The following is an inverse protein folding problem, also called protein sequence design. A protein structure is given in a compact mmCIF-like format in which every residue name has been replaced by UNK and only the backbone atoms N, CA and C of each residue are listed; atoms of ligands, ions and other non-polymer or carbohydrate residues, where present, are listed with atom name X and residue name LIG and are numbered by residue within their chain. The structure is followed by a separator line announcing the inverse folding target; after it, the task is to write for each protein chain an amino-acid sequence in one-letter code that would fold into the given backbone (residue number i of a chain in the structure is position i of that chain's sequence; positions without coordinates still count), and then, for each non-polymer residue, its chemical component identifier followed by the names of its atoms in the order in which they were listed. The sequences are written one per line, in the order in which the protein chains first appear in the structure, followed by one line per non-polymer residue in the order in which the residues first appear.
data_IF_091198073437
#
_entry.id   IF_091198073437
#
_cell.length_a   1.000
_cell.length_b   1.000
_cell.length_c   1.000
_cell.angle_alpha   90.00
_cell.angle_beta   90.00
_cell.angle_gamma   90.00
#
_symmetry.space_group_name_H-M   'P 1'
#
loop_
_entity.id
_entity.type
_entity.pdbx_description
1 polymer ?
#
# COMPACT_ATOMS: atom_id res chain seq x y z
N UNK A 1 -32.85 32.29 53.95
CA UNK A 1 -32.30 30.96 53.99
C UNK A 1 -32.55 30.43 52.37
N UNK A 2 -31.70 30.36 51.69
CA UNK A 2 -31.44 29.84 50.37
C UNK A 2 -32.09 28.75 49.88
N UNK A 3 -32.91 28.34 48.49
CA UNK A 3 -32.60 27.28 47.78
C UNK A 3 -32.51 27.70 46.90
N UNK A 4 -31.22 27.43 46.28
CA UNK A 4 -31.12 27.32 44.40
C UNK A 4 -30.98 26.06 44.09
N UNK A 5 -32.36 25.54 43.45
CA UNK A 5 -32.52 24.49 43.01
C UNK A 5 -31.71 23.68 41.31
N UNK A 6 -30.56 23.78 41.67
CA UNK A 6 -29.27 23.01 40.76
C UNK A 6 -30.62 22.33 39.33
N UNK A 7 -30.68 22.82 38.06
CA UNK A 7 -31.10 22.11 37.17
C UNK A 7 -30.02 21.47 36.35
N UNK A 8 -29.43 20.38 36.86
CA UNK A 8 -28.69 19.56 36.08
C UNK A 8 -29.24 18.41 34.91
N UNK A 9 -30.05 19.01 34.30
CA UNK A 9 -31.09 17.93 33.23
C UNK A 9 -30.17 18.09 32.10
N UNK A 10 -30.00 17.36 31.11
CA UNK A 10 -29.72 17.37 29.95
C UNK A 10 -30.58 18.71 28.76
N UNK A 11 -29.89 20.00 28.43
CA UNK A 11 -30.99 21.57 27.78
C UNK A 11 -30.33 20.63 26.62
N UNK A 12 -31.81 21.09 25.70
CA UNK A 12 -31.20 21.14 24.11
C UNK A 12 -30.49 21.78 23.54
N UNK A 13 -30.10 22.31 23.90
CA UNK A 13 -29.09 23.40 24.02
C UNK A 13 -27.37 22.88 24.08
N UNK A 14 -27.42 22.29 25.34
CA UNK A 14 -26.18 21.08 25.72
C UNK A 14 -25.94 20.15 24.53
N UNK A 15 -27.01 19.46 24.28
CA UNK A 15 -27.43 18.42 23.27
C UNK A 15 -26.67 19.03 21.79
N UNK A 16 -27.28 19.97 21.29
CA UNK A 16 -26.89 20.63 20.21
C UNK A 16 -25.19 20.78 20.25
N UNK A 17 -24.74 21.61 21.47
CA UNK A 17 -23.62 21.92 21.42
C UNK A 17 -22.85 20.47 21.62
N UNK A 18 -23.33 19.67 22.29
CA UNK A 18 -22.28 18.37 22.10
C UNK A 18 -22.40 17.53 20.87
N UNK A 19 -23.51 17.69 20.42
CA UNK A 19 -23.64 17.05 19.05
C UNK A 19 -22.80 18.03 17.37
N UNK A 20 -22.24 19.14 17.82
CA UNK A 20 -21.76 20.34 17.14
C UNK A 20 -20.65 20.47 17.45
N UNK A 21 -20.03 19.98 18.88
CA UNK A 21 -18.28 19.44 18.94
C UNK A 21 -18.00 18.31 18.54
N UNK A 22 -18.83 17.15 18.40
CA UNK A 22 -18.72 15.66 18.26
C UNK A 22 -18.59 15.85 16.44
N UNK A 23 -19.42 16.15 15.75
CA UNK A 23 -19.18 16.53 14.60
C UNK A 23 -18.20 16.89 13.95
N UNK A 24 -17.74 18.10 14.60
CA UNK A 24 -16.91 19.23 14.64
C UNK A 24 -15.11 18.16 14.26
N UNK A 25 -15.28 17.30 15.55
CA UNK A 25 -14.42 16.83 16.18
C UNK A 25 -13.96 15.93 15.02
N UNK A 26 -15.06 14.95 14.47
CA UNK A 26 -15.15 13.77 13.49
C UNK A 26 -14.96 14.56 12.20
N UNK A 27 -14.85 15.29 11.61
CA UNK A 27 -13.98 16.26 10.17
C UNK A 27 -12.81 16.45 10.62
N UNK A 28 -12.30 16.51 11.97
CA UNK A 28 -10.89 16.78 12.11
C UNK A 28 -9.87 15.35 12.16
N UNK A 29 -10.64 14.08 12.52
CA UNK A 29 -9.78 13.26 12.95
C UNK A 29 -8.79 12.71 11.22
N UNK A 30 -8.08 12.45 12.09
CA UNK A 30 -6.96 11.97 10.92
C UNK A 30 -7.67 10.87 10.14
N UNK A 31 -7.33 10.76 8.68
CA UNK A 31 -7.34 9.96 7.98
C UNK A 31 -6.93 8.49 8.52
N UNK A 32 -5.71 8.55 9.23
CA UNK A 32 -4.95 7.53 9.67
C UNK A 32 -5.76 6.40 10.86
N UNK A 33 -6.81 7.36 11.40
CA UNK A 33 -8.10 7.00 12.02
C UNK A 33 -8.97 5.95 11.70
N UNK A 34 -9.02 5.98 10.55
CA UNK A 34 -10.04 5.04 9.89
C UNK A 34 -8.94 3.69 9.91
N UNK A 35 -9.94 2.84 10.57
CA UNK A 35 -9.47 1.13 10.51
C UNK A 35 -9.10 0.64 8.88
N UNK A 36 -7.68 0.70 8.52
CA UNK A 36 -7.56 0.06 7.32
C UNK A 36 -8.59 -1.43 7.07
N UNK A 37 -9.33 -1.60 6.34
CA UNK A 37 -9.94 -2.49 6.24
C UNK A 37 -9.19 -3.40 6.05
N UNK A 38 -8.95 -4.80 6.13
CA UNK A 38 -7.84 -5.74 6.47
C UNK A 38 -8.42 -6.67 5.07
N UNK A 39 -9.70 -6.92 5.30
CA UNK A 39 -10.78 -7.80 4.28
C UNK A 39 -10.48 -7.23 2.51
N UNK A 40 -10.15 -8.27 1.60
CA UNK A 40 -9.71 -7.83 0.53
C UNK A 40 -11.26 -7.49 -0.60
N UNK A 41 -10.93 -6.80 -1.03
CA UNK A 41 -12.15 -6.47 -1.86
C UNK A 41 -12.03 -6.99 -3.37
N UNK A 42 -13.13 -7.34 -4.12
CA UNK A 42 -12.64 -8.18 -5.23
C UNK A 42 -12.68 -6.90 -6.22
N UNK A 43 -12.07 -6.57 -6.78
CA UNK A 43 -11.58 -5.53 -8.25
C UNK A 43 -11.08 -4.29 -7.33
N UNK A 44 -11.59 -3.54 -8.59
CA UNK A 44 -10.84 -2.00 -7.78
C UNK A 44 -10.17 -1.26 -8.76
N UNK A 45 -9.38 -0.27 -8.97
CA UNK A 45 -8.31 0.33 -9.34
C UNK A 45 -7.09 0.52 -9.03
N UNK A 46 -6.45 -0.35 -9.44
CA UNK A 46 -4.58 -0.20 -8.58
C UNK A 46 -4.28 1.30 -9.64
N UNK A 47 -3.87 1.90 -9.35
CA UNK A 47 -2.91 3.51 -10.00
C UNK A 47 -1.75 3.70 -9.07
N UNK A 48 -0.89 3.54 -10.24
CA UNK A 48 0.63 4.12 -9.63
C UNK A 48 1.25 5.21 -10.56
N UNK A 49 1.91 5.87 -9.27
CA UNK A 49 2.27 6.78 -10.39
C UNK A 49 3.93 6.65 -10.84
N UNK A 50 4.70 6.66 -11.56
CA UNK A 50 6.16 6.39 -12.38
C UNK A 50 6.61 7.62 -13.34
N UNK A 51 7.82 8.10 -12.45
CA UNK A 51 8.24 9.20 -13.13
C UNK A 51 9.10 8.83 -14.04
N UNK A 52 9.25 8.30 -14.81
CA UNK A 52 9.58 7.52 -15.98
C UNK A 52 8.90 7.70 -16.78
N UNK A 53 9.17 6.94 -18.32
CA UNK A 53 8.41 6.65 -19.19
C UNK A 53 8.72 7.37 -20.64
N UNK A 54 8.90 6.94 -21.82
CA UNK A 54 9.09 8.00 -23.04
C UNK A 54 8.59 7.02 -24.29
N UNK A 55 8.27 7.34 -25.47
CA UNK A 55 8.29 7.39 -26.28
C UNK A 55 8.99 6.14 -27.79
N UNK A 56 10.31 6.19 -26.61
CA UNK A 56 11.35 5.46 -27.10
C UNK A 56 11.56 4.31 -26.52
N UNK A 57 10.74 3.77 -25.35
CA UNK A 57 10.70 2.88 -24.36
C UNK A 57 10.54 1.29 -25.34
N UNK A 58 11.18 0.82 -25.20
CA UNK A 58 10.69 -0.93 -26.08
C UNK A 58 10.43 -2.10 -24.95
N UNK A 59 9.66 -3.04 -25.72
CA UNK A 59 9.51 -4.63 -25.17
C UNK A 59 10.86 -5.30 -25.06
N UNK A 60 11.81 -4.74 -25.72
CA UNK A 60 13.03 -5.85 -25.51
C UNK A 60 13.75 -5.65 -24.10
N UNK A 61 13.96 -7.09 -23.77
CA UNK A 61 14.37 -6.49 -22.66
C UNK A 61 15.98 -6.11 -22.05
N UNK A 62 17.01 -6.26 -23.41
CA UNK A 62 17.99 -6.23 -23.72
C UNK A 62 17.90 -4.61 -23.75
N UNK A 63 17.06 -3.57 -24.01
CA UNK A 63 17.37 -2.45 -23.61
C UNK A 63 16.47 -1.71 -22.54
N UNK A 64 16.05 -2.38 -21.51
CA UNK A 64 15.55 -1.54 -19.96
C UNK A 64 16.35 -1.04 -18.97
N UNK A 65 16.33 0.72 -19.53
CA UNK A 65 17.30 0.95 -18.52
C UNK A 65 16.74 1.96 -17.72
N UNK A 66 15.20 2.30 -17.98
CA UNK A 66 14.27 3.14 -16.54
C UNK A 66 13.32 2.17 -15.84
N UNK A 67 12.78 3.13 -14.91
CA UNK A 67 12.12 2.17 -14.10
C UNK A 67 10.38 1.96 -14.63
N UNK A 68 10.37 2.84 -15.54
CA UNK A 68 9.00 2.61 -16.44
C UNK A 68 8.67 0.86 -17.37
N UNK A 69 9.76 0.83 -17.90
CA UNK A 69 9.88 -0.34 -18.34
C UNK A 69 10.29 -1.60 -17.54
N UNK A 70 11.13 -1.13 -16.57
CA UNK A 70 11.21 -2.42 -15.47
C UNK A 70 9.94 -2.77 -14.67
N UNK A 71 8.97 -1.85 -14.23
CA UNK A 71 8.01 -2.10 -13.71
C UNK A 71 6.56 -3.09 -14.67
N UNK A 72 7.06 -2.76 -15.58
CA UNK A 72 6.34 -3.36 -16.69
C UNK A 72 6.61 -4.58 -17.21
N UNK A 73 8.20 -4.77 -16.69
CA UNK A 73 8.66 -6.39 -17.15
C UNK A 73 8.26 -7.38 -15.77
N UNK A 74 8.46 -6.97 -14.65
CA UNK A 74 7.74 -7.99 -13.73
C UNK A 74 7.08 -8.21 -13.34
N UNK A 75 5.82 -6.96 -13.80
CA UNK A 75 4.22 -7.26 -14.34
C UNK A 75 3.96 -7.91 -15.18
N UNK A 76 4.90 -8.57 -16.26
CA UNK A 76 4.58 -9.67 -17.54
C UNK A 76 5.11 -10.22 -17.63
N UNK A 77 6.49 -10.47 -17.33
CA UNK A 77 7.29 -11.65 -17.53
C UNK A 77 8.10 -12.19 -15.99
N UNK A 78 8.74 -13.59 -15.98
CA UNK A 78 8.74 -14.30 -15.07
C UNK A 78 10.90 -14.01 -15.34
N UNK A 79 11.10 -13.89 -13.74
CA UNK A 79 12.86 -14.36 -13.49
C UNK A 79 12.79 -15.85 -13.69
N UNK A 80 14.42 -16.06 -13.29
CA UNK A 80 14.64 -17.22 -12.89
C UNK A 80 14.77 -17.27 -11.11
N UNK A 81 14.81 -16.13 -10.68
CA UNK A 81 14.27 -15.82 -9.03
C UNK A 81 14.29 -14.43 -8.54
N UNK A 82 13.69 -14.15 -7.76
CA UNK A 82 13.07 -12.51 -6.96
C UNK A 82 13.70 -12.13 -6.08
N UNK A 83 13.11 -11.43 -5.64
CA UNK A 83 13.75 -10.41 -4.33
C UNK A 83 12.52 -10.21 -3.82
N UNK A 84 12.17 -10.75 -2.32
CA UNK A 84 10.96 -10.80 -1.57
C UNK A 84 10.75 -9.24 -0.62
N UNK A 85 9.72 -9.55 0.03
CA UNK A 85 9.52 -8.01 0.89
C UNK A 85 10.74 -8.16 1.74
N UNK A 86 11.49 -9.13 2.39
CA UNK A 86 12.22 -9.12 3.09
C UNK A 86 14.15 -8.65 2.66
N UNK A 87 14.05 -8.44 1.34
CA UNK A 87 15.35 -8.63 0.50
C UNK A 87 15.86 -9.69 0.58
N UNK A 88 14.93 -11.04 0.24
CA UNK A 88 15.42 -12.36 -0.01
C UNK A 88 15.47 -12.58 -1.15
N UNK A 89 16.56 -14.07 -1.48
CA UNK A 89 16.54 -14.13 -2.70
C UNK A 89 15.59 -15.67 -2.83
N UNK A 90 14.17 -15.61 -3.69
CA UNK A 90 13.58 -16.54 -3.44
C UNK A 90 13.07 -17.04 -4.74
N UNK A 91 12.84 -17.95 -5.41
CA UNK A 91 12.51 -19.27 -6.43
C UNK A 91 10.97 -18.57 -7.10
N UNK A 92 11.80 -18.54 -8.54
CA UNK A 92 10.31 -18.10 -9.56
C UNK A 92 9.99 -19.00 -10.37
N UNK A 93 10.67 -19.19 -11.63
CA UNK A 93 10.78 -20.29 -12.75
C UNK A 93 12.32 -20.95 -12.08
N UNK A 94 12.79 -20.64 -11.53
CA UNK A 94 13.78 -21.69 -11.18
C UNK A 94 13.29 -22.77 -9.74
N UNK A 95 13.25 -23.67 -9.68
CA UNK A 95 13.09 -24.50 -8.37
C UNK A 95 13.95 -24.12 -7.24
N UNK A 96 15.45 -24.49 -7.47
CA UNK A 96 16.51 -23.89 -7.37
C UNK A 96 17.74 -23.81 -8.00
N UNK A 97 19.09 -23.26 -6.80
CA UNK A 97 20.15 -22.80 -7.59
C UNK A 97 20.95 -23.11 -6.72
N UNK A 98 22.35 -23.56 -7.24
CA UNK A 98 23.23 -23.63 -6.57
C UNK A 98 24.96 -23.17 -7.31
N UNK A 99 26.10 -22.79 -6.49
CA UNK A 99 27.15 -23.08 -7.28
C UNK A 99 28.20 -22.87 -6.12
N UNK A 100 29.37 -24.37 -6.56
CA UNK A 100 30.26 -24.36 -5.83
C UNK A 100 31.85 -23.20 -5.35
N UNK A 101 31.67 -22.61 -6.99
CA UNK A 101 32.71 -21.60 -7.10
C UNK A 101 32.49 -19.89 -7.02
N UNK A 102 30.99 -19.69 -7.10
CA UNK A 102 30.48 -18.67 -6.87
C UNK A 102 30.72 -17.76 -8.68
N UNK A 103 31.11 -18.55 -9.74
CA UNK A 103 31.42 -18.08 -11.02
C UNK A 103 30.35 -18.54 -11.96
N UNK A 104 29.85 -20.12 -11.79
CA UNK A 104 29.37 -20.93 -12.39
C UNK A 104 27.98 -21.42 -12.19
N UNK A 105 26.81 -21.11 -12.38
CA UNK A 105 25.74 -21.04 -11.27
C UNK A 105 24.82 -22.12 -12.01
N UNK A 106 24.11 -23.33 -11.28
CA UNK A 106 23.43 -23.89 -12.16
C UNK A 106 21.92 -23.79 -11.53
N UNK A 107 20.81 -23.63 -12.49
CA UNK A 107 19.52 -23.21 -11.96
C UNK A 107 18.62 -24.77 -12.80
N UNK A 108 17.96 -25.22 -11.59
CA UNK A 108 16.45 -26.26 -11.89
C UNK A 108 15.34 -25.52 -11.72
N UNK A 109 14.88 -26.10 -13.13
CA UNK A 109 13.76 -24.90 -13.75
C UNK A 109 12.26 -26.21 -13.33
#
# INVERSE_FOLDING_TARGET
MNNTTNRQGVTRRGLMQGAAALGAAGLILPASMRKAKAEPQRGGTFRVGIGHGSSTDSLDPGLWDNLYVQVFAAARHNQLIEVDNEGQLVPEIAESWDSDDGATWVFTI
#
